data_IF_695638744836
#
_entry.id   IF_695638744836
#
_cell.length_a   1.000
_cell.length_b   1.000
_cell.length_c   1.000
_cell.angle_alpha   90.00
_cell.angle_beta   90.00
_cell.angle_gamma   90.00
#
_symmetry.space_group_name_H-M   'P 1'
#
loop_
_entity.id
_entity.type
_entity.pdbx_description
1 polymer ?
#
# COMPACT_ATOMS: atom_id res chain seq x y z
N UNK A 1 -8.98 13.80 19.46
CA UNK A 1 -8.96 14.07 17.99
C UNK A 1 -8.35 15.02 16.75
N UNK A 2 -7.44 14.33 16.22
CA UNK A 2 -7.19 15.33 15.09
C UNK A 2 -8.81 16.26 14.19
N UNK A 3 -8.91 17.49 14.06
CA UNK A 3 -9.30 18.02 13.28
C UNK A 3 -9.23 17.62 12.03
N UNK A 4 -10.31 17.16 10.85
CA UNK A 4 -9.97 16.79 9.67
C UNK A 4 -10.99 17.88 9.19
N UNK A 5 -10.26 18.85 8.47
CA UNK A 5 -11.11 19.61 7.73
C UNK A 5 -11.63 19.17 6.24
N UNK A 6 -13.03 19.75 5.48
CA UNK A 6 -13.40 19.41 4.71
C UNK A 6 -12.57 18.74 3.30
N UNK A 7 -11.63 19.52 2.94
CA UNK A 7 -10.94 19.14 1.88
C UNK A 7 -9.67 18.14 2.48
N UNK A 8 -9.74 17.44 3.82
CA UNK A 8 -9.00 16.56 4.46
C UNK A 8 -10.09 15.29 4.35
N UNK A 9 -11.12 15.74 4.68
CA UNK A 9 -12.32 14.32 4.23
C UNK A 9 -12.28 13.97 2.94
N UNK A 10 -12.40 15.09 2.09
CA UNK A 10 -12.82 14.79 0.59
C UNK A 10 -11.24 13.76 -0.03
N UNK A 11 -9.88 14.36 0.58
CA UNK A 11 -9.00 13.18 -0.04
C UNK A 11 -9.24 11.94 0.62
N UNK A 12 -9.27 11.84 1.76
CA UNK A 12 -9.50 10.56 2.57
C UNK A 12 -10.77 9.95 1.73
N UNK A 13 -11.88 10.36 1.06
CA UNK A 13 -13.13 9.39 0.98
C UNK A 13 -12.42 9.54 -0.46
N UNK A 14 -12.16 10.12 -1.28
CA UNK A 14 -12.19 9.59 -3.06
C UNK A 14 -10.91 9.16 -2.99
N UNK A 15 -9.79 8.84 -2.54
CA UNK A 15 -8.76 8.43 -2.51
C UNK A 15 -8.94 6.93 -3.09
N UNK A 16 -8.11 6.85 -4.38
CA UNK A 16 -8.60 5.05 -4.57
C UNK A 16 -7.22 3.91 -3.90
N UNK A 17 -6.38 4.55 -4.15
CA UNK A 17 -5.10 4.01 -3.72
C UNK A 17 -4.21 4.96 -3.19
N UNK A 18 -4.07 4.33 -1.34
CA UNK A 18 -2.94 5.03 -0.58
C UNK A 18 -1.49 3.96 -0.47
N UNK A 19 -0.54 4.83 -0.20
CA UNK A 19 0.47 4.25 -0.06
C UNK A 19 0.63 3.92 1.82
N UNK A 20 0.57 2.55 2.43
CA UNK A 20 0.36 2.49 3.38
C UNK A 20 1.80 1.85 4.28
N UNK A 21 2.72 2.55 4.85
CA UNK A 21 3.78 2.18 5.40
C UNK A 21 3.43 1.75 6.69
N UNK A 22 4.51 0.36 7.00
CA UNK A 22 4.45 -0.41 8.44
C UNK A 22 6.19 -0.52 8.51
N UNK A 23 6.56 -0.42 10.09
CA UNK A 23 7.91 -0.87 10.49
C UNK A 23 7.83 -2.36 9.97
N UNK A 24 8.71 -3.54 9.73
CA UNK A 24 9.56 -4.75 9.92
C UNK A 24 10.17 -5.06 11.71
N UNK A 25 10.12 -6.02 11.64
CA UNK A 25 10.36 -6.95 12.85
C UNK A 25 12.50 -6.14 12.87
N UNK A 26 12.69 -6.36 11.43
CA UNK A 26 14.19 -5.78 11.67
C UNK A 26 14.22 -4.09 11.58
N UNK A 27 13.15 -3.16 11.90
CA UNK A 27 13.04 -2.18 11.67
C UNK A 27 13.13 -1.39 10.58
N UNK A 28 13.44 -2.11 9.97
CA UNK A 28 13.04 -1.71 7.95
C UNK A 28 11.83 -1.33 7.65
N UNK A 29 11.40 -0.37 6.98
CA UNK A 29 10.15 0.18 6.10
C UNK A 29 9.51 -1.01 5.22
N UNK A 30 8.47 -1.06 4.64
CA UNK A 30 7.37 -1.70 3.97
C UNK A 30 6.41 -1.14 3.48
N UNK A 31 6.49 0.00 2.77
CA UNK A 31 5.21 0.62 2.06
C UNK A 31 4.61 -0.32 1.37
N UNK A 32 3.31 -0.06 0.97
CA UNK A 32 2.18 -0.47 0.05
C UNK A 32 0.95 -0.03 -0.39
N UNK A 33 0.92 0.21 -1.91
CA UNK A 33 -0.22 0.54 -2.14
C UNK A 33 -1.29 -0.33 -1.54
N UNK A 34 -2.24 0.26 -1.29
CA UNK A 34 -3.58 -0.46 -1.08
C UNK A 34 -5.05 0.43 -0.82
N UNK A 35 -6.39 -0.25 -0.47
CA UNK A 35 -7.11 0.35 0.01
C UNK A 35 -7.71 1.07 1.18
N UNK A 36 -8.04 2.20 1.78
CA UNK A 36 -8.47 2.52 2.60
C UNK A 36 -10.07 2.98 2.87
N UNK A 37 -10.51 3.35 4.13
CA UNK A 37 -11.90 3.59 4.48
C UNK A 37 -11.58 4.44 5.82
N UNK A 38 -12.01 5.71 5.61
CA UNK A 38 -11.98 6.68 6.81
C UNK A 38 -13.23 6.84 6.87
N UNK A 39 -13.66 6.92 8.26
CA UNK A 39 -14.83 6.93 9.24
C UNK A 39 -14.86 8.52 9.49
N UNK A 40 -15.86 9.16 9.39
CA UNK A 40 -16.13 10.93 9.71
C UNK A 40 -16.86 10.61 11.04
N UNK A 41 -17.55 9.67 11.72
CA UNK A 41 -17.95 9.36 13.03
C UNK A 41 -17.15 8.96 13.94
N UNK A 42 -15.89 7.79 13.57
CA UNK A 42 -14.61 8.02 14.97
C UNK A 42 -13.70 8.24 14.68
N UNK A 43 -13.14 8.98 13.35
CA UNK A 43 -11.81 9.97 13.10
C UNK A 43 -11.06 8.52 12.77
N UNK A 44 -11.16 7.41 12.31
CA UNK A 44 -10.15 5.96 12.06
C UNK A 44 -10.22 6.26 10.46
N UNK A 45 -8.98 5.37 10.15
CA UNK A 45 -9.17 5.04 8.59
C UNK A 45 -8.84 3.61 9.11
N UNK A 46 -9.35 2.90 8.47
CA UNK A 46 -9.58 1.56 8.06
C UNK A 46 -8.94 0.78 7.19
N UNK A 47 -8.30 -0.42 7.24
CA UNK A 47 -7.43 -0.49 5.85
C UNK A 47 -7.86 -2.54 6.20
N UNK A 48 -7.82 -3.46 4.72
CA UNK A 48 -7.33 -4.42 5.49
C UNK A 48 -6.56 -5.24 4.45
N UNK A 49 -5.82 -6.41 5.28
CA UNK A 49 -4.81 -7.29 4.48
C UNK A 49 -5.39 -8.79 4.23
N UNK A 50 -5.89 -9.67 3.45
CA UNK A 50 -5.99 -11.23 3.19
C UNK A 50 -5.10 -11.57 3.99
N UNK A 51 -5.40 -12.77 4.82
CA UNK A 51 -4.80 -13.84 5.55
C UNK A 51 -3.82 -14.29 4.87
N UNK A 52 -3.68 -14.99 3.95
CA UNK A 52 -2.58 -15.21 2.73
C UNK A 52 -1.37 -14.23 2.58
N UNK A 53 -1.70 -12.98 3.15
CA UNK A 53 -0.29 -11.79 2.91
C UNK A 53 -0.44 -11.09 4.36
N UNK A 54 -0.33 -11.51 5.15
CA UNK A 54 -1.11 -11.06 7.27
C UNK A 54 -0.01 -10.21 7.45
N UNK A 55 1.39 -10.17 7.04
CA UNK A 55 2.68 -9.00 6.83
C UNK A 55 2.37 -7.92 7.63
N UNK A 56 1.04 -6.68 7.14
CA UNK A 56 1.00 -5.59 7.91
C UNK A 56 0.69 -5.49 8.88
N UNK A 57 -0.53 -6.60 9.24
CA UNK A 57 -0.78 -6.42 10.51
C UNK A 57 0.04 -7.20 11.83
N UNK A 58 0.90 -8.52 11.36
CA UNK A 58 1.68 -8.54 11.97
C UNK A 58 2.60 -7.67 12.62
N UNK A 59 3.55 -6.64 11.37
CA UNK A 59 4.07 -5.21 11.70
C UNK A 59 3.41 -4.33 12.57
N UNK A 60 2.49 -4.09 12.17
CA UNK A 60 1.42 -3.42 13.21
C UNK A 60 1.53 -3.80 14.55
N UNK A 61 0.98 -4.96 14.65
CA UNK A 61 1.07 -6.19 16.10
C UNK A 61 2.16 -5.35 16.67
N UNK A 62 3.62 -5.19 16.19
CA UNK A 62 4.60 -5.12 16.63
C UNK A 62 5.00 -4.09 17.02
N UNK A 63 4.53 -2.92 15.97
CA UNK A 63 4.65 -1.92 16.74
C UNK A 63 3.99 -1.02 15.40
N UNK A 64 2.75 -0.35 16.43
CA UNK A 64 1.60 0.41 15.86
C UNK A 64 1.98 1.72 15.00
N UNK A 65 3.04 2.14 14.74
CA UNK A 65 3.67 3.24 14.29
C UNK A 65 3.34 3.26 12.56
N UNK A 66 2.47 3.56 12.13
CA UNK A 66 2.46 4.02 10.71
C UNK A 66 2.18 5.50 10.03
N UNK A 67 2.17 4.87 8.53
CA UNK A 67 1.93 6.37 7.45
C UNK A 67 0.87 5.67 6.92
N UNK A 68 0.20 6.71 6.09
CA UNK A 68 -0.89 6.65 5.33
C UNK A 68 -0.34 7.53 4.29
N UNK A 69 -0.01 7.76 3.01
CA UNK A 69 0.67 8.97 1.98
C UNK A 69 -0.81 8.71 0.69
N UNK A 70 -1.45 9.66 0.53
CA UNK A 70 -2.31 9.68 -0.43
C UNK A 70 -1.85 10.97 -1.48
N UNK A 71 -1.16 10.62 -2.45
CA UNK A 71 -0.34 10.96 -3.24
C UNK A 71 -0.62 10.52 -5.11
N UNK A 72 -0.95 9.33 -4.97
CA UNK A 72 -1.27 9.10 -6.29
C UNK A 72 -3.03 9.61 -6.38
N UNK A 73 -3.34 10.46 -7.65
CA UNK A 73 -5.15 10.62 -7.40
C UNK A 73 -5.42 10.04 -8.72
N UNK A 74 -4.57 9.18 -9.34
CA UNK A 74 -4.73 8.40 -10.70
C UNK A 74 -7.01 7.93 -9.92
N UNK A 75 -7.48 8.31 -11.32
CA UNK A 75 -9.61 7.51 -11.08
C UNK A 75 -9.79 7.93 -10.21
N UNK A 76 -9.28 8.60 -8.64
CA UNK A 76 -9.87 9.56 -7.57
C UNK A 76 -10.72 11.01 -7.83
N UNK A 77 -10.38 11.41 -8.89
CA UNK A 77 -11.30 13.05 -9.70
C UNK A 77 -10.31 14.51 -9.03
N UNK A 78 -9.23 13.74 -8.19
CA UNK A 78 -8.63 14.47 -7.60
C UNK A 78 -7.24 15.17 -8.35
N UNK A 79 -6.97 14.74 -9.73
CA UNK A 79 -5.70 15.65 -10.17
C UNK A 79 -5.37 17.31 -9.41
N UNK A 80 -4.20 17.42 -9.30
CA UNK A 80 -3.92 18.36 -9.37
C UNK A 80 -4.16 19.17 -7.69
N UNK A 81 -4.52 17.98 -6.74
CA UNK A 81 -4.66 18.13 -5.21
C UNK A 81 -3.46 18.46 -4.37
N UNK A 82 -3.45 18.86 -3.34
CA UNK A 82 -1.88 18.66 -2.32
C UNK A 82 -2.28 17.11 -1.48
N UNK A 83 -0.98 16.56 -1.76
CA UNK A 83 -1.15 15.25 -0.98
C UNK A 83 -0.96 15.63 0.30
N UNK A 84 -1.33 14.13 0.91
CA UNK A 84 -1.54 14.69 2.32
C UNK A 84 -0.76 13.39 2.92
N UNK A 85 0.03 13.22 3.86
CA UNK A 85 0.56 12.22 4.38
C UNK A 85 -0.11 12.16 6.20
N UNK A 86 -0.74 10.74 6.02
CA UNK A 86 -1.34 10.78 7.33
C UNK A 86 -0.47 9.69 8.38
N UNK A 87 -0.15 10.59 9.47
CA UNK A 87 0.90 9.72 10.84
C UNK A 87 -0.24 9.45 11.65
N UNK A 88 0.05 8.04 12.25
CA UNK A 88 -0.80 7.60 13.53
C UNK A 88 -0.57 6.62 14.01
N UNK A 89 -0.98 5.93 15.00
CA UNK A 89 -0.86 4.78 15.86
C UNK A 89 -2.04 3.73 15.15
N UNK A 90 -1.97 2.44 14.52
CA UNK A 90 -2.71 1.32 14.37
C UNK A 90 -2.50 0.04 15.11
N UNK A 91 -4.19 -0.31 15.25
CA UNK A 91 -4.21 -1.69 15.75
C UNK A 91 -4.87 -2.62 14.80
N UNK A 92 -3.98 -3.76 14.97
CA UNK A 92 -4.67 -4.85 14.31
C UNK A 92 -5.46 -5.75 14.79
N UNK A 93 -6.47 -6.19 15.15
CA UNK A 93 -6.68 -7.46 15.88
C UNK A 93 -6.83 -8.74 15.10
N UNK A 94 -6.71 -9.85 16.22
CA UNK A 94 -6.23 -11.09 15.20
C UNK A 94 -7.95 -11.65 15.32
N UNK A 95 -8.92 -11.50 15.23
CA UNK A 95 -10.35 -11.77 14.46
C UNK A 95 -10.33 -11.71 12.94
N UNK A 96 -10.25 -12.25 12.23
CA UNK A 96 -10.48 -12.63 10.90
C UNK A 96 -11.99 -11.81 10.75
N UNK A 97 -12.15 -10.98 9.82
CA UNK A 97 -13.45 -10.69 9.27
C UNK A 97 -13.60 -11.23 7.72
N UNK A 98 -14.73 -11.76 7.57
CA UNK A 98 -15.45 -12.06 6.16
C UNK A 98 -16.26 -10.59 5.80
N UNK A 99 -16.57 -10.68 4.66
CA UNK A 99 -17.42 -9.30 3.77
C UNK A 99 -18.35 -8.61 4.72
N UNK A 100 -19.10 -9.79 5.30
CA UNK A 100 -19.94 -9.21 5.85
C UNK A 100 -19.95 -8.70 7.20
N UNK A 101 -19.00 -8.80 7.89
CA UNK A 101 -18.01 -8.55 9.51
C UNK A 101 -17.92 -6.69 9.59
N UNK A 102 -17.53 -6.20 8.27
CA UNK A 102 -16.61 -5.34 7.30
C UNK A 102 -17.47 -4.40 6.65
N UNK A 103 -18.70 -3.91 6.54
CA UNK A 103 -19.81 -3.99 5.48
C UNK A 103 -19.33 -2.58 4.48
N UNK A 104 -18.93 -1.88 5.89
CA UNK A 104 -18.59 -0.06 5.37
C UNK A 104 -17.21 0.04 4.46
N UNK A 105 -16.47 -1.30 4.61
CA UNK A 105 -15.23 -0.94 4.40
C UNK A 105 -15.77 -1.42 2.38
N UNK A 106 -16.24 -3.09 2.58
CA UNK A 106 -16.50 -3.52 1.56
C UNK A 106 -17.16 -2.28 0.27
N UNK A 107 -18.52 -1.64 1.06
CA UNK A 107 -19.60 -0.83 0.26
C UNK A 107 -18.79 0.43 -0.19
N UNK A 108 -17.68 1.26 0.45
CA UNK A 108 -16.74 2.13 -0.35
C UNK A 108 -15.94 1.35 -1.03
N UNK A 109 -15.31 0.23 -1.47
CA UNK A 109 -14.71 -0.36 -2.38
C UNK A 109 -15.43 -0.57 -3.64
N UNK A 110 -16.74 -0.94 -3.51
CA UNK A 110 -17.93 -1.11 -4.63
C UNK A 110 -18.21 0.34 -5.45
N UNK A 111 -18.02 1.19 -4.29
CA UNK A 111 -18.81 2.57 -4.90
C UNK A 111 -17.47 3.12 -5.37
N UNK A 112 -16.25 2.74 -5.02
CA UNK A 112 -15.05 3.39 -5.95
C UNK A 112 -14.63 2.80 -6.91
N UNK A 113 -14.79 1.24 -6.68
CA UNK A 113 -14.70 0.82 -8.50
C UNK A 113 -16.08 -0.18 -8.98
N UNK A 114 -16.89 0.68 -9.31
CA UNK A 114 -18.01 -0.05 -9.77
C UNK A 114 -18.28 -1.40 -11.01
N UNK A 115 -17.42 -1.16 -11.56
CA UNK A 115 -16.38 -2.05 -12.42
C UNK A 115 -16.30 -3.56 -12.13
N UNK A 116 -15.98 -3.51 -10.89
CA UNK A 116 -15.15 -4.80 -10.55
C UNK A 116 -16.66 -5.61 -9.95
N UNK A 117 -17.58 -4.65 -9.72
CA UNK A 117 -19.07 -5.45 -8.85
C UNK A 117 -18.97 -6.81 -9.83
N UNK A 118 -19.17 -7.12 -11.32
CA UNK A 118 -19.57 -7.75 -11.77
C UNK A 118 -18.64 -9.04 -11.67
N UNK A 119 -17.27 -8.40 -11.52
CA UNK A 119 -16.21 -9.57 -11.24
C UNK A 119 -16.72 -10.38 -10.05
N UNK A 120 -16.73 -9.41 -8.67
CA UNK A 120 -16.82 -10.26 -7.38
C UNK A 120 -18.27 -11.07 -7.68
N UNK A 121 -18.99 -10.79 -8.57
CA UNK A 121 -20.19 -11.49 -8.35
C UNK A 121 -20.59 -12.82 -9.27
N UNK A 122 -19.00 -12.91 -9.89
CA UNK A 122 -18.96 -14.38 -10.83
C UNK A 122 -18.22 -15.50 -9.96
N UNK A 123 -19.65 -16.72 -10.52
CA UNK A 123 -19.03 -18.34 -10.17
C UNK A 123 -17.18 -18.43 -10.04
N UNK A 124 -16.55 -17.90 -10.96
CA UNK A 124 -15.17 -17.96 -11.26
C UNK A 124 -14.57 -17.49 -10.06
N UNK A 125 -14.44 -15.82 -9.71
CA UNK A 125 -14.44 -15.44 -8.26
C UNK A 125 -14.68 -15.95 -7.18
N UNK A 126 -16.14 -16.71 -6.68
CA UNK A 126 -16.50 -17.17 -5.62
C UNK A 126 -15.84 -18.63 -5.17
N UNK A 127 -15.32 -19.40 -6.44
CA UNK A 127 -14.57 -20.31 -6.35
C UNK A 127 -13.47 -20.48 -6.22
N UNK A 128 -12.42 -19.20 -6.11
CA UNK A 128 -11.28 -19.30 -6.17
C UNK A 128 -10.57 -18.07 -5.18
N UNK A 129 -11.37 -17.00 -5.10
CA UNK A 129 -10.95 -15.78 -4.08
C UNK A 129 -11.89 -16.09 -2.91
N UNK A 130 -12.23 -16.82 -2.00
CA UNK A 130 -12.09 -16.69 -0.79
C UNK A 130 -11.60 -16.21 0.63
N UNK A 131 -10.03 -16.84 -0.16
CA UNK A 131 -9.31 -16.41 0.68
C UNK A 131 -8.49 -15.13 0.70
N UNK A 132 -9.12 -14.36 -0.54
CA UNK A 132 -8.88 -13.13 -0.54
C UNK A 132 -9.45 -12.27 0.38
N UNK A 133 -11.06 -12.56 0.51
CA UNK A 133 -12.15 -11.92 1.43
C UNK A 133 -11.82 -12.36 2.80
N UNK A 134 -10.90 -13.19 3.26
CA UNK A 134 -11.06 -13.54 4.60
C UNK A 134 -10.00 -12.38 5.14
N UNK A 135 -9.97 -11.56 5.52
CA UNK A 135 -9.52 -9.93 5.87
C UNK A 135 -9.44 -9.95 7.54
N UNK A 136 -7.77 -9.38 7.69
CA UNK A 136 -7.32 -9.25 9.14
C UNK A 136 -7.41 -7.57 9.11
N UNK A 137 -8.15 -7.06 9.94
CA UNK A 137 -8.35 -5.43 10.02
C UNK A 137 -7.38 -4.86 10.35
N UNK A 138 -6.44 -3.66 9.71
CA UNK A 138 -5.86 -2.63 10.56
C UNK A 138 -6.44 -0.94 10.76
N UNK A 139 -6.71 -0.65 12.33
CA UNK A 139 -7.20 0.47 12.44
C UNK A 139 -6.23 1.60 12.81
N UNK A 140 -6.62 2.41 11.75
CA UNK A 140 -5.19 3.76 11.98
C UNK A 140 -6.28 4.33 12.61
N UNK A 141 -5.42 5.32 14.18
CA UNK A 141 -6.22 6.43 14.73
C UNK A 141 -5.02 7.62 14.43
N UNK A 142 -5.60 8.75 13.58
CA UNK A 142 -4.43 9.96 13.25
C UNK A 142 -3.71 10.24 14.21
N UNK A 143 -2.90 10.88 14.49
CA UNK A 143 -2.10 11.86 15.35
C UNK A 143 -1.53 12.96 14.58
N UNK A 144 -0.95 12.76 13.28
CA UNK A 144 -0.38 13.89 12.48
C UNK A 144 -0.97 14.00 11.07
N UNK A 145 -1.11 14.90 10.74
CA UNK A 145 -1.52 15.31 9.23
C UNK A 145 -0.42 16.70 8.72
N UNK A 146 0.12 16.41 7.08
CA UNK A 146 1.27 17.36 6.61
C UNK A 146 0.28 16.91 5.11
N UNK A 147 0.49 18.41 4.86
CA UNK A 147 0.11 18.50 3.48
C UNK A 147 1.60 18.91 2.72
N UNK A 148 1.63 18.88 1.46
CA UNK A 148 2.05 19.34 0.56
C UNK A 148 1.72 19.67 -0.81
N UNK A 149 2.29 20.56 -1.61
CA UNK A 149 2.09 20.56 -2.95
C UNK A 149 1.52 19.72 -3.79
N UNK A 150 0.83 19.56 -4.86
CA UNK A 150 0.84 18.51 -5.88
C UNK A 150 1.98 18.12 -6.57
N UNK A 151 2.16 16.60 -7.11
CA UNK A 151 3.41 16.41 -7.34
C UNK A 151 2.62 15.40 -8.34
N UNK A 152 3.63 15.37 -9.47
CA UNK A 152 3.40 13.94 -10.41
C UNK A 152 3.66 12.35 -9.60
N UNK A 153 2.24 11.72 -9.91
CA UNK A 153 2.46 10.21 -10.06
C UNK A 153 1.84 9.42 -10.72
N UNK A 154 1.41 7.82 -10.33
CA UNK A 154 1.28 7.36 -11.80
C UNK A 154 2.49 7.12 -12.96
N UNK A 155 2.32 6.57 -13.79
CA UNK A 155 3.53 5.94 -14.39
C UNK A 155 3.11 5.05 -15.54
N UNK A 156 3.90 4.96 -16.79
CA UNK A 156 3.66 4.08 -18.40
C UNK A 156 3.34 3.08 -18.02
N UNK A 157 2.49 2.23 -18.58
CA UNK A 157 2.01 1.18 -18.82
C UNK A 157 2.90 0.10 -19.32
N UNK A 158 3.19 0.32 -20.30
CA UNK A 158 4.41 -0.85 -21.42
C UNK A 158 5.46 -0.01 -21.80
N UNK A 159 6.00 -0.97 -22.13
CA UNK A 159 6.26 -2.46 -21.99
C UNK A 159 6.45 -3.24 -20.82
N UNK A 160 5.86 -4.25 -20.42
CA UNK A 160 6.24 -5.09 -19.23
C UNK A 160 7.38 -5.20 -19.02
N UNK A 161 8.29 -5.23 -17.88
CA UNK A 161 9.60 -5.80 -17.95
C UNK A 161 9.30 -7.01 -17.52
N UNK A 162 9.84 -8.75 -18.24
CA UNK A 162 9.43 -9.82 -17.71
C UNK A 162 9.90 -10.17 -16.36
N UNK A 163 9.61 -10.82 -16.21
CA UNK A 163 9.12 -11.50 -14.23
C UNK A 163 10.32 -11.54 -13.58
N UNK A 164 11.50 -11.95 -14.24
CA UNK A 164 12.67 -12.44 -13.92
C UNK A 164 13.96 -11.47 -14.21
N UNK A 165 13.53 -10.37 -14.06
CA UNK A 165 14.45 -9.23 -13.64
C UNK A 165 15.43 -9.02 -12.31
N UNK A 166 16.47 -8.63 -12.73
CA UNK A 166 17.11 -8.25 -11.72
C UNK A 166 16.75 -7.17 -10.67
N UNK A 167 17.08 -6.80 -9.44
CA UNK A 167 16.96 -5.68 -8.78
C UNK A 167 17.53 -4.42 -9.81
N UNK A 168 18.98 -4.43 -10.26
CA UNK A 168 19.34 -3.27 -11.12
C UNK A 168 18.63 -3.03 -12.24
N UNK A 169 18.00 -4.20 -13.32
CA UNK A 169 17.40 -3.86 -14.29
C UNK A 169 16.08 -3.03 -14.03
N UNK A 170 15.06 -3.61 -13.01
CA UNK A 170 14.07 -3.21 -12.19
C UNK A 170 14.11 -1.79 -12.12
N UNK A 171 15.09 -1.29 -11.47
CA UNK A 171 15.67 -0.04 -10.90
C UNK A 171 15.38 0.86 -12.24
N UNK A 172 16.27 0.83 -13.09
CA UNK A 172 16.51 1.41 -14.46
C UNK A 172 15.34 1.58 -15.35
N UNK A 173 14.66 0.24 -15.18
CA UNK A 173 12.97 0.60 -15.43
C UNK A 173 12.22 1.51 -14.93
N UNK A 174 12.37 1.46 -13.58
CA UNK A 174 11.29 2.45 -12.88
C UNK A 174 11.79 3.65 -13.05
N UNK A 175 13.15 4.27 -13.42
CA UNK A 175 13.50 4.89 -13.60
C UNK A 175 13.33 5.92 -14.80
N UNK A 176 12.69 4.89 -15.91
CA UNK A 176 12.23 4.94 -17.12
C UNK A 176 10.59 5.60 -17.49
N UNK A 177 9.62 4.95 -16.33
CA UNK A 177 8.42 4.81 -16.52
C UNK A 177 7.82 5.64 -15.65
N UNK A 178 7.94 6.17 -14.39
CA UNK A 178 7.51 6.17 -13.47
C UNK A 178 8.22 7.93 -13.04
N UNK A 179 7.42 8.99 -13.19
CA UNK A 179 7.85 10.18 -12.76
C UNK A 179 8.87 10.59 -11.72
N UNK A 180 8.20 9.53 -10.58
CA UNK A 180 8.14 9.73 -9.33
C UNK A 180 8.59 8.49 -8.57
N UNK A 181 8.97 8.61 -7.53
CA UNK A 181 8.91 7.41 -6.22
C UNK A 181 8.32 7.74 -5.30
N UNK A 182 7.83 7.40 -3.95
CA UNK A 182 7.47 7.48 -2.46
C UNK A 182 8.98 6.86 -2.17
N UNK A 183 9.12 7.57 -1.22
CA UNK A 183 10.47 7.63 -0.61
C UNK A 183 10.03 7.76 1.10
N UNK A 184 10.23 6.81 1.59
CA UNK A 184 9.99 6.97 3.17
C UNK A 184 10.79 6.22 3.96
N UNK A 185 11.35 7.22 4.79
CA UNK A 185 12.42 6.58 6.00
C UNK A 185 11.52 6.59 7.31
N UNK A 186 12.05 6.89 8.66
CA UNK A 186 11.48 7.40 10.02
C UNK A 186 11.95 8.87 10.08
N UNK A 187 10.98 9.48 10.90
CA UNK A 187 11.19 10.81 11.43
C UNK A 187 11.94 10.43 12.86
N UNK A 188 12.10 11.94 13.76
CA UNK A 188 12.48 11.77 14.74
C UNK A 188 11.79 11.34 15.60
N UNK A 189 10.51 10.94 15.77
CA UNK A 189 9.92 10.32 16.50
C UNK A 189 9.82 8.51 16.38
N UNK A 190 10.06 8.11 15.12
CA UNK A 190 10.11 7.01 14.40
C UNK A 190 9.10 6.47 14.14
N UNK A 191 8.39 7.03 13.29
CA UNK A 191 6.83 7.21 12.85
C UNK A 191 8.06 6.54 11.41
N UNK A 192 7.01 6.34 10.54
CA UNK A 192 7.10 6.58 8.86
C UNK A 192 7.20 7.52 8.45
N UNK A 193 7.57 8.40 7.69
CA UNK A 193 7.45 9.98 6.99
C UNK A 193 7.43 9.67 5.43
N UNK A 194 6.77 9.61 4.55
CA UNK A 194 7.15 9.44 2.94
C UNK A 194 6.48 11.27 2.49
N UNK A 195 7.08 10.79 1.49
CA UNK A 195 7.19 11.91 0.27
C UNK A 195 7.37 11.48 -1.06
N UNK A 196 7.03 12.02 -2.19
CA UNK A 196 7.33 12.12 -3.22
C UNK A 196 8.59 12.06 -3.64
N UNK A 197 9.47 11.37 -4.39
CA UNK A 197 10.82 11.94 -4.72
C UNK A 197 11.33 11.64 -5.98
N UNK A 198 11.83 12.48 -7.35
CA UNK A 198 12.62 12.14 -8.39
C UNK A 198 13.82 11.37 -7.87
N UNK A 199 14.04 10.38 -8.63
CA UNK A 199 15.12 9.26 -8.37
C UNK A 199 16.25 9.39 -9.63
N UNK A 200 17.50 9.66 -9.13
CA UNK A 200 18.42 9.23 -10.37
C UNK A 200 19.17 8.68 -10.38
N UNK A 201 19.71 8.06 -11.58
CA UNK A 201 21.32 7.22 -11.49
C UNK A 201 22.16 7.20 -12.14
N UNK A 202 23.57 7.58 -11.55
CA UNK A 202 24.51 7.49 -11.97
C UNK A 202 25.40 6.74 -12.55
N UNK A 203 25.38 6.01 -13.32
CA UNK A 203 26.37 4.55 -13.05
C UNK A 203 25.35 3.28 -12.65
N UNK A 204 26.78 2.78 -11.97
CA UNK A 204 26.06 1.70 -10.91
C UNK A 204 26.54 1.85 -9.40
N UNK A 205 25.98 3.15 -9.32
CA UNK A 205 26.50 3.90 -7.76
C UNK A 205 25.00 3.61 -6.80
N UNK A 206 25.27 4.57 -5.89
CA UNK A 206 23.77 5.19 -5.03
C UNK A 206 22.82 5.68 -6.10
N UNK A 207 21.98 5.52 -6.02
CA UNK A 207 20.45 6.21 -6.32
C UNK A 207 20.55 7.84 -5.87
N UNK A 208 20.38 8.62 -6.64
CA UNK A 208 20.32 10.31 -6.11
C UNK A 208 19.16 10.51 -6.03
N UNK A 209 18.67 11.06 -5.12
CA UNK A 209 17.22 10.66 -4.49
C UNK A 209 16.82 12.87 -4.21
N UNK A 210 16.03 12.63 -4.80
CA UNK A 210 15.89 14.35 -4.15
C UNK A 210 13.69 14.61 -3.98
N UNK A 211 13.72 14.36 -2.73
CA UNK A 211 12.54 15.10 -2.90
C UNK A 211 11.87 16.04 -2.83
N UNK A 212 10.69 15.77 -3.31
CA UNK A 212 9.63 17.29 -4.14
C UNK A 212 8.65 17.32 -3.17
N UNK A 213 8.77 17.52 -1.84
CA UNK A 213 7.77 17.83 -0.64
C UNK A 213 8.91 18.10 0.76
N UNK A 214 8.65 18.91 1.26
CA UNK A 214 9.33 18.92 2.01
C UNK A 214 9.69 17.63 3.48
N UNK A 215 10.92 16.76 3.53
CA UNK A 215 10.87 15.84 3.96
C UNK A 215 11.80 15.85 5.23
N UNK A 216 10.81 15.22 6.44
CA UNK A 216 11.01 15.10 7.77
C UNK A 216 11.69 13.44 7.95
N UNK A 217 12.13 12.76 7.12
CA UNK A 217 12.81 11.85 7.44
C UNK A 217 13.96 12.26 7.87
N UNK A 218 14.58 10.61 8.10
CA UNK A 218 16.22 11.10 8.75
C UNK A 218 16.83 9.70 7.85
N UNK A 219 18.12 10.42 7.82
CA UNK A 219 19.07 8.92 7.14
C UNK A 219 18.90 7.72 7.86
N UNK A 220 19.21 6.56 7.05
CA UNK A 220 19.26 5.06 7.41
C UNK A 220 18.42 4.32 6.88
N UNK A 221 17.63 3.42 7.52
CA UNK A 221 16.68 2.23 7.13
C UNK A 221 15.61 3.32 6.06
N UNK A 222 15.18 2.98 4.59
CA UNK A 222 14.63 3.57 4.25
C UNK A 222 13.80 2.90 3.07
N UNK A 223 13.10 3.18 2.14
CA UNK A 223 12.13 2.44 0.78
C UNK A 223 11.85 3.44 0.06
N UNK A 224 11.89 3.19 -1.42
CA UNK A 224 11.36 3.81 -2.47
C UNK A 224 10.26 2.41 -2.66
N UNK A 225 9.08 3.35 -3.25
CA UNK A 225 7.84 2.39 -4.02
C UNK A 225 7.72 3.18 -5.15
N UNK A 226 7.85 2.13 -6.08
CA UNK A 226 7.29 2.83 -7.20
C UNK A 226 6.58 2.46 -7.43
N UNK A 227 5.09 2.63 -7.93
CA UNK A 227 3.68 1.81 -8.42
C UNK A 227 3.17 2.84 -9.46
N UNK A 228 1.84 2.44 -9.92
CA UNK A 228 0.72 2.75 -11.11
C UNK A 228 -0.40 1.87 -10.60
N UNK A 229 -1.37 2.46 -11.10
CA UNK A 229 -2.89 1.72 -11.07
C UNK A 229 -3.77 2.22 -12.23
N UNK A 230 -4.33 1.48 -12.63
CA UNK A 230 -5.32 2.45 -13.99
C UNK A 230 -6.87 3.25 -13.38
N UNK A 231 -6.86 3.63 -12.17
CA UNK A 231 -7.79 4.15 -11.52
C UNK A 231 -8.96 2.78 -11.26
N UNK A 232 -8.69 1.66 -12.16
CA UNK A 232 -10.04 0.85 -11.93
C UNK A 232 -9.67 -0.39 -10.55
N UNK A 233 -10.28 -1.24 -10.75
CA UNK A 233 -9.95 -1.97 -9.75
C UNK A 233 -8.82 -3.47 -10.17
N UNK A 234 -8.39 -3.53 -9.36
CA UNK A 234 -7.64 -4.88 -9.70
C UNK A 234 -6.18 -5.01 -10.29
N UNK A 235 -6.17 -3.90 -11.34
CA UNK A 235 -4.72 -3.72 -12.25
C UNK A 235 -3.86 -2.74 -11.35
N UNK A 236 -3.23 -3.38 -10.56
CA UNK A 236 -1.88 -2.24 -10.15
C UNK A 236 -0.23 -3.15 -10.61
N UNK A 237 0.61 -2.11 -10.48
CA UNK A 237 1.88 -2.41 -10.58
C UNK A 237 2.93 -2.14 -9.53
N UNK A 238 3.91 -2.93 -9.39
CA UNK A 238 4.52 -2.03 -7.62
C UNK A 238 6.04 -2.92 -7.58
N UNK A 239 6.98 -1.56 -7.46
CA UNK A 239 8.32 -2.30 -6.82
C UNK A 239 8.15 -1.09 -6.17
N UNK A 240 8.87 -2.28 -4.69
CA UNK A 240 9.14 -1.60 -3.25
C UNK A 240 11.10 -2.37 -3.20
N UNK A 241 11.77 -1.21 -3.30
CA UNK A 241 13.26 -1.55 -3.20
C UNK A 241 13.11 -0.80 -1.22
N UNK A 242 13.88 -1.28 -0.73
CA UNK A 242 14.41 -1.05 -0.05
C UNK A 242 15.98 -0.97 0.39
N UNK A 243 16.41 -0.18 1.29
CA UNK A 243 17.66 -0.19 1.12
C UNK A 243 18.26 1.08 2.81
N UNK A 244 19.01 1.82 2.48
CA UNK A 244 19.76 2.42 3.60
C UNK A 244 19.76 4.38 2.62
N UNK A 245 19.16 5.20 3.31
CA UNK A 245 19.26 6.61 2.53
C UNK A 245 20.17 7.10 3.49
N UNK A 246 21.46 8.09 2.63
CA UNK A 246 22.29 9.00 3.19
C UNK A 246 21.89 10.48 2.60
N UNK A 247 22.32 11.18 3.73
CA UNK A 247 22.13 12.69 3.33
C UNK A 247 23.76 13.20 3.28
N UNK A 248 24.41 14.01 2.48
CA UNK A 248 25.25 14.80 2.85
C UNK A 248 24.76 16.12 2.20
N UNK A 249 24.64 17.16 3.18
CA UNK A 249 24.53 18.67 3.48
C UNK A 249 23.10 18.61 2.61
N UNK A 250 22.83 19.03 1.40
CA UNK A 250 21.11 18.89 0.94
C UNK A 250 21.16 17.80 -0.29
N UNK A 251 21.79 16.89 -0.01
CA UNK A 251 21.91 15.67 -1.05
C UNK A 251 21.36 14.53 -0.68
N UNK A 252 20.22 13.72 -0.80
CA UNK A 252 19.77 12.50 -0.29
C UNK A 252 20.71 11.48 -1.47
N UNK A 253 21.04 10.20 -1.01
CA UNK A 253 21.50 9.13 -2.22
C UNK A 253 21.21 8.15 -1.14
N UNK A 254 20.15 7.24 -1.96
CA UNK A 254 19.80 5.98 -1.46
C UNK A 254 20.61 4.96 -2.05
N UNK A 255 21.19 3.86 -1.42
CA UNK A 255 21.97 2.26 -1.39
C UNK A 255 20.41 1.51 -1.33
N UNK A 256 20.30 0.88 -3.14
CA UNK A 256 19.84 -0.46 -2.77
C UNK A 256 19.80 -1.43 -2.22
N UNK A 257 19.37 -2.75 -0.96
CA UNK A 257 19.87 -3.85 -0.40
C UNK A 257 18.84 -4.74 -1.13
N UNK A 258 17.71 -4.54 -1.07
CA UNK A 258 16.78 -5.66 -1.28
C UNK A 258 15.55 -5.44 -2.22
N UNK A 259 14.46 -6.12 -2.33
CA UNK A 259 13.44 -6.20 -2.97
C UNK A 259 12.13 -6.96 -2.25
N UNK A 260 11.81 -6.55 -1.60
CA UNK A 260 10.61 -7.49 -0.15
C UNK A 260 9.22 -7.42 -1.15
N UNK A 261 8.97 -9.08 -0.78
CA UNK A 261 7.40 -9.24 -1.91
C UNK A 261 7.60 -9.69 -2.97
N UNK A 262 8.79 -9.61 -3.87
CA UNK A 262 8.68 -10.12 -4.85
C UNK A 262 8.93 -11.76 -5.03
N UNK A 263 7.84 -12.27 -5.55
CA UNK A 263 7.70 -13.45 -6.07
C UNK A 263 8.18 -13.51 -7.25
N UNK A 264 9.32 -14.70 -7.35
CA UNK A 264 10.06 -14.89 -8.58
C UNK A 264 9.55 -14.83 -9.82
N UNK A 265 9.38 -14.19 -10.68
CA UNK A 265 9.47 -14.69 -12.17
C UNK A 265 8.62 -14.96 -12.36
N UNK A 266 7.10 -14.98 -13.08
CA UNK A 266 6.09 -14.92 -13.79
C UNK A 266 5.41 -16.43 -13.12
N UNK A 267 4.93 -16.07 -11.92
CA UNK A 267 3.65 -17.07 -11.90
C UNK A 267 2.87 -16.57 -12.26
N UNK A 268 2.24 -17.75 -13.42
CA UNK A 268 0.43 -17.51 -13.74
C UNK A 268 0.20 -17.13 -13.10
N UNK A 269 -1.24 -16.71 -13.76
CA UNK A 269 -2.45 -16.36 -12.43
C UNK A 269 -3.40 -17.22 -11.44
N UNK A 270 -2.72 -18.53 -12.53
CA UNK A 270 -3.49 -19.38 -11.55
C UNK A 270 -2.64 -20.23 -10.52
N UNK A 271 -1.07 -20.19 -10.64
CA UNK A 271 -0.07 -20.15 -9.61
C UNK A 271 -0.20 -19.56 -8.38
N UNK A 272 -0.47 -18.43 -8.79
CA UNK A 272 -0.77 -16.99 -7.90
C UNK A 272 -1.72 -17.53 -6.64
N UNK A 273 -2.99 -17.87 -7.25
CA UNK A 273 -4.25 -18.48 -6.69
C UNK A 273 -4.14 -19.35 -5.71
N UNK A 274 -3.26 -20.58 -6.23
CA UNK A 274 -3.13 -21.55 -5.64
C UNK A 274 -2.05 -21.15 -4.39
N UNK A 275 -1.17 -20.76 -4.48
CA UNK A 275 -0.47 -19.96 -3.39
C UNK A 275 -0.95 -19.61 -2.52
N UNK A 276 -1.84 -18.79 -2.68
CA UNK A 276 -2.43 -17.77 -2.12
C UNK A 276 -3.29 -18.38 -1.48
N UNK A 277 -4.48 -19.31 -1.81
CA UNK A 277 -4.78 -20.10 -1.03
C UNK A 277 -4.46 -21.17 0.09
N UNK A 278 -3.37 -21.88 -0.67
CA UNK A 278 -2.21 -22.44 0.28
C UNK A 278 -1.93 -22.03 1.70
N UNK A 279 -1.14 -20.46 1.56
CA UNK A 279 -1.03 -19.53 2.78
C UNK A 279 -2.46 -19.49 3.69
N UNK A 280 -3.68 -19.09 3.09
CA UNK A 280 -4.21 -18.84 3.46
C UNK A 280 -4.92 -20.00 4.66
N UNK A 281 -4.92 -21.48 4.04
CA UNK A 281 -5.21 -22.42 4.87
C UNK A 281 -4.27 -22.91 5.74
N UNK A 282 -3.00 -22.91 5.36
CA UNK A 282 -1.72 -22.97 6.42
C UNK A 282 -2.23 -21.62 7.45
N UNK A 283 -3.05 -20.66 7.54
CA UNK A 283 -2.78 -19.48 8.50
C UNK A 283 -3.96 -19.58 9.90
N UNK A 284 -4.84 -20.57 9.33
CA UNK A 284 -6.02 -21.40 9.40
C UNK A 284 -5.67 -22.34 10.36
N UNK A 285 -5.09 -23.12 9.68
CA UNK A 285 -4.90 -24.48 10.50
C UNK A 285 -3.69 -24.36 11.76
N UNK A 286 -2.23 -23.27 11.81
CA UNK A 286 -1.66 -23.38 12.52
C UNK A 286 -2.18 -22.52 13.59
N UNK A 287 -3.60 -21.74 14.09
CA UNK A 287 -4.37 -21.52 14.51
C UNK A 287 -5.61 -22.05 15.13
N UNK A 288 -5.79 -22.92 14.91
CA UNK A 288 -6.94 -24.02 15.12
C UNK A 288 -8.06 -23.43 14.74
N UNK A 289 -7.83 -22.16 13.74
CA UNK A 289 -9.34 -21.52 13.28
C UNK A 289 -10.15 -22.40 12.24
N UNK A 290 -11.46 -21.97 11.98
CA UNK A 290 -12.46 -22.32 10.67
C UNK A 290 -12.29 -21.41 9.90
N UNK A 291 -12.27 -21.86 8.57
CA UNK A 291 -12.36 -20.45 7.92
C UNK A 291 -13.58 -19.81 7.62
N UNK A 292 -13.99 -18.61 8.04
CA UNK A 292 -15.04 -18.09 8.04
C UNK A 292 -15.91 -18.03 6.80
N UNK A 293 -17.03 -18.32 6.72
CA UNK A 293 -18.40 -18.35 5.74
C UNK A 293 -18.34 -16.96 5.43
N UNK A 294 -18.36 -16.74 3.81
CA UNK A 294 -18.41 -15.59 3.13
C UNK A 294 -20.22 -15.43 2.72
N UNK A 295 -20.92 -14.36 2.95
CA UNK A 295 -22.23 -14.58 2.48
C UNK A 295 -22.26 -13.83 1.10
N UNK A 296 -22.02 -14.79 -0.08
CA UNK A 296 -22.06 -13.99 -1.28
C UNK A 296 -23.56 -12.90 -1.92
N UNK A 297 -24.64 -13.00 -1.38
CA UNK A 297 -25.49 -12.50 -1.40
C UNK A 297 -25.40 -11.22 -0.88
N UNK A 298 -24.86 -10.77 -0.08
CA UNK A 298 -24.35 -9.47 1.08
C UNK A 298 -23.15 -9.09 0.26
N UNK A 299 -22.13 -9.62 -0.36
CA UNK A 299 -20.95 -9.07 -0.83
C UNK A 299 -21.52 -8.65 -2.05
N UNK A 300 -21.86 -9.10 -3.18
CA UNK A 300 -21.96 -9.19 -4.51
C UNK A 300 -23.50 -7.80 -4.22
N UNK A 301 -23.87 -7.68 -3.20
CA UNK A 301 -24.76 -6.74 -3.38
C UNK A 301 -24.31 -4.88 -3.66
N UNK A 302 -24.53 -4.40 -5.07
CA UNK A 302 -23.47 -2.55 -4.12
C UNK A 302 -24.09 -1.66 -3.45
#
# INVERSE_FOLDING_TARGET
MLAIDPYMADVLNEVRVVEFSTITKGGDLNTRPMSSVWSSETGQIMLTVPIAYPQKAYNVRRDGRVALFYSDFTGSGLAGNQTVLVQGTASAPTRIAAPQDIPEFWREVHRRYPDATDWYGSEAFRNTMDWYLWRLRIIVTPERVHLADAVDAGGAWEPCLPGASTMPTRIVDALERYPTAVLCSRDERGFPFATRATVMQDGAGPLQVQPLQPFCGLPGQANLLWHRHNGCGGEMRTLLVTGNLAQHGREWTFVPERMPGEFGSVRDEKSWFRDASARAHRYLERRGLQPPEIDWTVFAAP
#
